data_IF_385482823458
#
_entry.id   IF_385482823458
#
_cell.length_a   1.000
_cell.length_b   1.000
_cell.length_c   1.000
_cell.angle_alpha   90.00
_cell.angle_beta   90.00
_cell.angle_gamma   90.00
#
_symmetry.space_group_name_H-M   'P 1'
#
loop_
_entity.id
_entity.type
_entity.pdbx_description
1 polymer ?
#
# COMPACT_ATOMS: atom_id res chain seq x y z
N UNK A 1 -15.51 -6.36 12.14
CA UNK A 1 -14.59 -5.89 12.23
C UNK A 1 -14.52 -4.46 10.81
N UNK A 2 -14.47 -3.48 11.11
CA UNK A 2 -14.25 -2.91 9.94
C UNK A 2 -13.18 -2.71 9.29
N UNK A 3 -13.57 -2.26 7.51
CA UNK A 3 -12.57 -2.74 6.61
C UNK A 3 -12.50 -1.17 5.83
N UNK A 4 -10.80 -0.74 5.18
CA UNK A 4 -11.20 -0.31 4.64
C UNK A 4 -10.98 -0.45 3.01
N UNK A 5 -11.98 0.09 1.98
CA UNK A 5 -11.80 -0.25 0.72
C UNK A 5 -11.66 0.53 0.20
N UNK A 6 -10.88 0.20 -1.36
CA UNK A 6 -10.65 1.01 -2.27
C UNK A 6 -11.25 0.42 -3.47
N UNK A 7 -11.08 1.16 -4.79
CA UNK A 7 -11.16 0.73 -6.17
C UNK A 7 -10.78 1.69 -6.65
N UNK A 8 -9.45 1.13 -7.86
CA UNK A 8 -8.17 2.36 -8.57
C UNK A 8 -8.39 1.76 -9.90
N UNK A 9 -8.69 2.72 -11.00
CA UNK A 9 -8.74 2.55 -12.29
C UNK A 9 -7.33 2.79 -12.37
N UNK A 10 -6.52 2.00 -13.26
CA UNK A 10 -5.14 2.13 -14.11
C UNK A 10 -4.87 1.72 -15.47
N UNK A 11 -4.35 2.47 -15.58
CA UNK A 11 -3.83 2.92 -17.58
C UNK A 11 -3.03 2.23 -17.85
N UNK A 12 -2.48 0.79 -17.04
CA UNK A 12 -1.31 0.60 -17.05
C UNK A 12 -1.50 -1.12 -16.95
N UNK A 13 -0.62 -1.98 -17.71
CA UNK A 13 -1.36 -3.16 -17.71
C UNK A 13 -0.51 -3.70 -15.90
N UNK A 14 -1.01 -5.14 -15.95
CA UNK A 14 -1.46 -5.74 -14.30
C UNK A 14 0.19 -6.12 -14.54
N UNK A 15 1.07 -6.26 -15.05
CA UNK A 15 2.45 -6.89 -14.42
C UNK A 15 2.98 -5.51 -14.44
N UNK A 16 3.22 -4.57 -14.69
CA UNK A 16 3.42 -2.73 -14.32
C UNK A 16 3.06 -2.61 -13.09
N UNK A 17 1.67 -2.72 -12.92
CA UNK A 17 1.35 -2.54 -11.37
C UNK A 17 1.70 -3.71 -10.54
N UNK A 18 1.74 -4.84 -10.56
CA UNK A 18 1.89 -5.81 -9.91
C UNK A 18 3.41 -5.51 -9.45
N UNK A 19 4.35 -5.39 -10.45
CA UNK A 19 5.51 -5.24 -9.62
C UNK A 19 5.98 -3.52 -9.13
N UNK A 20 5.25 -2.91 -9.15
CA UNK A 20 5.44 -1.59 -8.21
C UNK A 20 4.98 -1.57 -6.97
N UNK A 21 4.07 -3.14 -6.61
CA UNK A 21 3.08 -3.53 -5.37
C UNK A 21 4.46 -4.76 -4.45
N UNK A 22 4.86 -5.51 -5.99
CA UNK A 22 5.73 -6.41 -4.90
C UNK A 22 7.29 -6.51 -4.48
N UNK A 23 7.76 -5.54 -5.19
CA UNK A 23 8.96 -4.79 -4.74
C UNK A 23 9.24 -4.02 -3.86
N UNK A 24 10.08 -4.13 -3.09
CA UNK A 24 10.70 -3.05 -1.55
C UNK A 24 11.03 -1.88 -2.47
N UNK A 25 11.57 -1.29 -3.64
CA UNK A 25 11.97 -0.51 -4.86
C UNK A 25 10.45 0.40 -4.94
N UNK A 26 9.95 -0.42 -5.54
CA UNK A 26 8.45 0.23 -5.99
C UNK A 26 7.63 0.44 -5.22
N UNK A 27 7.18 -0.23 -4.09
CA UNK A 27 6.18 0.33 -2.81
C UNK A 27 6.93 1.87 -2.22
N UNK A 28 8.79 1.99 -2.23
CA UNK A 28 9.14 3.14 -1.66
C UNK A 28 8.64 4.19 -2.82
N UNK A 29 8.81 3.62 -4.49
CA UNK A 29 8.43 4.80 -5.02
C UNK A 29 6.91 6.21 -4.67
N UNK A 30 5.58 4.84 -4.71
CA UNK A 30 4.34 5.51 -4.26
C UNK A 30 4.21 5.94 -3.05
N UNK A 31 4.61 5.20 -1.87
CA UNK A 31 4.43 5.28 -0.59
C UNK A 31 5.08 5.61 0.04
N UNK A 32 6.32 5.73 0.53
CA UNK A 32 7.09 6.18 1.75
C UNK A 32 7.87 7.35 1.10
N UNK A 33 8.62 7.47 -0.38
CA UNK A 33 9.74 8.02 -0.54
C UNK A 33 11.00 7.65 -0.01
N UNK A 34 11.06 6.94 0.36
CA UNK A 34 12.18 6.38 1.57
C UNK A 34 12.47 4.77 1.23
N UNK A 35 13.27 4.36 1.14
CA UNK A 35 14.07 3.08 0.32
C UNK A 35 13.43 2.61 2.23
N UNK A 36 12.87 0.99 2.03
CA UNK A 36 12.37 0.37 2.55
C UNK A 36 13.18 -0.94 3.51
N UNK A 37 12.96 -1.31 4.64
CA UNK A 37 14.58 -2.08 5.19
C UNK A 37 13.75 -3.52 5.18
N UNK A 38 14.33 -4.34 4.82
CA UNK A 38 13.58 -5.90 4.81
C UNK A 38 13.70 -6.35 3.11
N UNK A 39 12.63 -7.03 2.66
CA UNK A 39 12.50 -7.90 1.46
C UNK A 39 10.91 -7.96 1.31
N UNK A 40 10.45 -7.75 0.09
CA UNK A 40 9.41 -8.15 -0.34
C UNK A 40 9.28 -9.69 -0.72
N UNK A 41 8.73 -10.42 -1.17
CA UNK A 41 8.20 -11.66 -1.91
C UNK A 41 7.86 -12.41 -0.86
N UNK A 42 6.61 -13.92 -0.96
CA UNK A 42 6.62 -14.62 0.09
C UNK A 42 7.34 -15.07 1.23
N UNK A 43 6.37 -14.56 2.02
CA UNK A 43 7.35 -15.08 3.55
C UNK A 43 8.01 -13.97 3.93
N UNK A 44 8.41 -12.54 2.91
CA UNK A 44 9.72 -11.83 3.22
C UNK A 44 8.62 -10.66 4.11
N UNK A 45 9.65 -9.92 4.89
CA UNK A 45 9.16 -8.54 5.49
C UNK A 45 10.09 -7.55 5.77
N UNK A 46 9.09 -6.73 5.55
CA UNK A 46 9.96 -5.42 5.38
C UNK A 46 9.14 -3.81 6.30
N UNK A 47 9.98 -3.38 6.56
CA UNK A 47 9.86 -2.40 7.16
C UNK A 47 9.50 -0.87 6.37
N UNK A 48 8.40 -0.14 6.91
CA UNK A 48 8.15 1.26 6.31
C UNK A 48 8.28 2.54 7.27
N UNK A 49 9.17 3.22 6.71
CA UNK A 49 9.85 4.09 7.10
C UNK A 49 9.17 5.46 6.67
N UNK A 50 9.10 6.59 7.51
CA UNK A 50 8.13 7.81 6.75
C UNK A 50 9.13 8.77 7.34
N UNK A 51 9.43 10.05 6.90
CA UNK A 51 10.61 10.89 7.43
C UNK A 51 11.71 10.48 7.60
N UNK A 52 12.57 10.90 8.74
CA UNK A 52 13.91 11.02 8.86
C UNK A 52 14.01 9.88 9.93
N UNK A 53 12.73 9.15 10.64
CA UNK A 53 12.30 8.50 11.92
C UNK A 53 13.37 7.23 11.65
N UNK A 54 14.06 6.91 12.94
CA UNK A 54 15.07 6.01 13.11
C UNK A 54 14.25 4.39 13.26
N UNK A 55 12.81 4.13 13.56
CA UNK A 55 12.89 3.38 13.45
C UNK A 55 11.40 3.11 12.16
N UNK A 56 10.84 1.75 12.01
CA UNK A 56 10.07 1.39 10.94
C UNK A 56 8.80 1.98 11.81
N UNK A 57 7.63 2.64 10.69
CA UNK A 57 6.66 2.80 11.39
C UNK A 57 5.37 1.45 11.46
N UNK A 58 6.11 1.03 10.58
CA UNK A 58 5.10 0.15 10.45
C UNK A 58 5.80 -1.40 10.27
N UNK A 59 5.46 -2.63 10.16
CA UNK A 59 6.23 -3.92 9.65
C UNK A 59 5.65 -4.74 9.11
N UNK A 60 5.87 -5.36 7.76
CA UNK A 60 4.62 -5.82 7.32
C UNK A 60 5.53 -7.78 6.90
N UNK A 61 4.67 -8.33 6.47
CA UNK A 61 4.79 -10.04 6.46
C UNK A 61 4.37 -10.23 5.14
N UNK A 62 4.94 -10.28 4.21
CA UNK A 62 3.71 -10.69 2.74
C UNK A 62 3.34 -12.27 2.90
N UNK A 63 1.90 -11.99 2.80
CA UNK A 63 1.34 -13.41 3.00
C UNK A 63 0.63 -14.34 1.50
N UNK A 64 0.52 -13.23 0.71
CA UNK A 64 0.81 -13.24 -0.64
C UNK A 64 1.01 -12.95 -1.43
N UNK A 65 1.49 -13.34 -2.67
CA UNK A 65 2.51 -12.83 -3.96
C UNK A 65 2.22 -13.96 -5.25
N UNK A 66 1.07 -13.23 -5.90
CA UNK A 66 0.72 -14.27 -6.79
C UNK A 66 0.19 -12.80 -8.17
N UNK A 67 0.07 -12.94 -9.34
CA UNK A 67 -0.03 -11.69 -10.32
C UNK A 67 -1.49 -10.87 -10.21
N UNK A 68 -1.94 -11.90 -9.64
CA UNK A 68 -3.42 -11.07 -9.26
C UNK A 68 -3.60 -10.44 -7.66
N UNK A 69 -2.59 -10.98 -6.72
CA UNK A 69 -2.90 -10.73 -5.33
C UNK A 69 -1.87 -10.55 -4.78
N UNK A 70 -1.68 -9.57 -4.12
CA UNK A 70 -0.77 -9.13 -2.89
C UNK A 70 -1.27 -8.81 -1.66
N UNK A 71 -0.68 -9.76 -0.38
CA UNK A 71 -1.17 -9.02 0.86
C UNK A 71 0.10 -8.69 1.86
N UNK A 72 -0.33 -8.70 2.62
CA UNK A 72 0.76 -8.07 3.59
C UNK A 72 -0.25 -7.87 5.54
N UNK A 73 0.40 -9.34 5.76
CA UNK A 73 0.19 -9.17 7.48
C UNK A 73 0.81 -7.71 8.20
N UNK A 74 0.39 -6.84 8.58
CA UNK A 74 0.63 -5.92 9.94
C UNK A 74 1.41 -6.82 10.95
N UNK A 75 2.57 -6.66 11.33
CA UNK A 75 2.85 -7.12 12.75
C UNK A 75 3.59 -6.01 13.35
N UNK A 76 3.76 -5.10 12.80
CA UNK A 76 3.95 -3.84 13.62
C UNK A 76 3.26 -2.59 13.21
N UNK A 77 3.07 -1.72 14.22
CA UNK A 77 2.09 -0.71 13.27
C UNK A 77 1.34 0.41 14.06
N UNK A 78 0.98 1.58 13.76
CA UNK A 78 0.85 2.63 14.63
C UNK A 78 -0.89 2.38 14.84
N UNK A 79 -1.06 2.45 16.09
CA UNK A 79 -2.51 2.31 16.60
C UNK A 79 -3.59 0.74 16.28
N UNK A 80 -4.35 0.94 15.81
CA UNK A 80 -4.97 -0.26 15.77
C UNK A 80 -4.38 -0.96 14.37
N UNK A 81 -3.42 -0.65 13.51
CA UNK A 81 -2.77 -1.58 12.52
C UNK A 81 -2.33 -2.93 12.65
N UNK A 82 -1.81 -3.51 14.05
CA UNK A 82 -1.50 -4.53 14.44
C UNK A 82 -2.70 -6.02 13.97
N UNK A 83 -2.20 -7.10 13.28
CA UNK A 83 -2.67 -8.19 12.99
C UNK A 83 -3.98 -7.80 11.99
N UNK A 84 -4.23 -6.47 11.32
CA UNK A 84 -4.88 -6.18 10.25
C UNK A 84 -3.80 -7.04 8.72
N UNK A 85 -4.52 -7.26 7.88
CA UNK A 85 -4.19 -7.44 6.34
C UNK A 85 -4.56 -6.48 5.21
N UNK A 86 -3.68 -6.22 4.78
CA UNK A 86 -3.58 -5.01 3.88
C UNK A 86 -3.39 -5.76 2.57
N UNK A 87 -4.70 -5.95 1.24
CA UNK A 87 -4.38 -6.92 0.22
C UNK A 87 -4.46 -5.65 -1.19
N UNK A 88 -4.22 -6.46 -2.14
CA UNK A 88 -4.42 -5.53 -3.31
C UNK A 88 -4.51 -6.61 -4.42
N UNK A 89 -5.91 -6.57 -5.16
CA UNK A 89 -6.09 -7.83 -5.98
C UNK A 89 -6.26 -7.12 -6.99
N UNK A 90 -5.05 -7.68 -8.38
CA UNK A 90 -5.02 -6.91 -9.22
C UNK A 90 -5.42 -7.92 -10.59
N UNK A 91 -6.69 -7.14 -11.24
CA UNK A 91 -7.49 -7.32 -12.45
C UNK A 91 -7.48 -6.98 -13.61
N UNK A 92 -7.34 -7.75 -15.00
CA UNK A 92 -7.18 -7.03 -15.69
C UNK A 92 -8.09 -6.11 -16.30
N UNK A 93 -8.19 -5.31 -17.11
CA UNK A 93 -9.04 -4.24 -17.71
C UNK A 93 -8.87 -3.75 -19.33
N UNK A 94 -9.03 -4.50 -20.14
CA UNK A 94 -8.60 -5.16 -21.32
C UNK A 94 -7.42 -5.24 -21.22
N UNK A 95 -6.49 -4.99 -22.55
CA UNK A 95 -5.19 -5.37 -22.48
C UNK A 95 -3.93 -4.55 -21.62
N UNK A 96 -4.53 -3.36 -21.58
CA UNK A 96 -3.36 -2.08 -21.14
C UNK A 96 -3.56 -1.49 -20.05
N UNK A 97 -4.67 -1.88 -19.22
CA UNK A 97 -5.81 -1.51 -18.10
C UNK A 97 -5.99 -2.54 -16.61
N UNK A 98 -5.88 -1.89 -15.56
CA UNK A 98 -6.27 -2.62 -14.52
C UNK A 98 -7.12 -1.96 -13.48
N UNK A 99 -8.17 -3.00 -12.65
CA UNK A 99 -8.58 -2.83 -12.02
C UNK A 99 -8.15 -3.14 -10.60
N UNK A 100 -7.85 -2.35 -9.68
CA UNK A 100 -7.20 -2.88 -8.35
C UNK A 100 -8.08 -2.60 -7.63
N UNK A 101 -8.49 -3.73 -6.78
CA UNK A 101 -9.24 -3.61 -4.99
C UNK A 101 -8.16 -3.64 -4.33
N UNK A 102 -8.54 -2.61 -3.10
CA UNK A 102 -7.71 -2.47 -2.37
C UNK A 102 -8.56 -2.87 -0.83
N UNK A 103 -8.25 -3.39 0.30
CA UNK A 103 -8.43 -3.36 1.48
C UNK A 103 -7.56 -3.76 2.52
N UNK A 104 -8.13 -3.06 3.77
CA UNK A 104 -6.89 -2.54 4.68
C UNK A 104 -8.15 -3.00 5.73
N UNK A 105 -8.07 -4.59 6.30
CA UNK A 105 -9.09 -5.25 6.75
C UNK A 105 -8.73 -5.83 8.36
N UNK A 106 -9.80 -5.92 8.93
CA UNK A 106 -9.61 -6.73 10.64
C UNK A 106 -8.95 -5.55 11.39
N UNK A 107 -9.83 -4.31 11.61
CA UNK A 107 -9.67 -3.28 12.24
C UNK A 107 -10.67 -3.28 13.47
N UNK A 108 -10.38 -3.18 14.56
CA UNK A 108 -10.63 -3.83 15.58
C UNK A 108 -12.25 -2.50 15.77
N UNK A 109 -12.24 -1.43 14.93
CA UNK A 109 -13.33 -0.51 15.45
C UNK A 109 -13.19 0.86 14.54
N UNK A 110 -14.36 1.06 13.93
CA UNK A 110 -14.53 2.66 13.31
C UNK A 110 -13.87 3.51 14.27
N UNK A 111 -12.74 4.45 13.38
CA UNK A 111 -12.35 5.25 14.18
C UNK A 111 -12.21 6.48 13.83
N UNK A 112 -11.55 7.73 14.26
CA UNK A 112 -11.02 8.88 12.93
C UNK A 112 -9.46 8.64 12.76
N UNK A 113 -9.15 7.83 13.45
CA UNK A 113 -7.74 7.20 12.90
C UNK A 113 -7.75 6.27 11.74
N UNK A 114 -8.87 5.76 11.95
CA UNK A 114 -9.08 4.54 10.58
C UNK A 114 -9.50 5.57 9.35
N UNK A 115 -10.47 6.52 9.75
CA UNK A 115 -10.75 7.39 8.71
C UNK A 115 -9.54 8.18 8.16
N UNK A 116 -8.58 8.58 8.98
CA UNK A 116 -7.57 9.59 8.28
C UNK A 116 -6.89 7.99 7.53
N UNK A 117 -6.50 7.44 8.05
CA UNK A 117 -5.92 5.94 7.10
C UNK A 117 -6.14 5.68 5.75
N UNK A 118 -7.53 5.53 5.86
CA UNK A 118 -8.53 5.55 4.50
C UNK A 118 -8.67 6.75 3.69
N UNK A 119 -8.04 7.82 4.08
CA UNK A 119 -7.42 9.37 3.15
C UNK A 119 -6.56 8.91 2.68
N UNK A 120 -5.39 8.80 3.40
CA UNK A 120 -4.41 8.56 3.07
C UNK A 120 -4.14 7.59 2.03
N UNK A 121 -4.49 6.28 2.28
CA UNK A 121 -4.30 5.09 1.07
C UNK A 121 -4.92 5.88 -0.29
N UNK A 122 -5.98 6.58 -0.14
CA UNK A 122 -6.85 7.36 -1.00
C UNK A 122 -5.49 7.70 -2.00
N UNK A 123 -4.94 8.67 -1.69
CA UNK A 123 -4.08 9.05 -1.89
C UNK A 123 -2.80 8.86 -2.43
N UNK A 124 -2.28 7.47 -1.47
CA UNK A 124 -1.19 6.91 -1.93
C UNK A 124 -1.57 5.79 -3.40
N UNK A 125 -2.70 5.38 -3.38
CA UNK A 125 -2.73 4.62 -4.47
C UNK A 125 -3.28 5.65 -5.39
N UNK A 126 -3.58 6.50 -5.24
CA UNK A 126 -3.23 7.92 -6.50
C UNK A 126 -2.09 7.31 -7.18
N UNK A 127 -0.86 8.10 -6.02
CA UNK A 127 0.03 8.15 -6.04
C UNK A 127 0.75 7.00 -7.40
N UNK A 128 0.32 5.57 -6.41
CA UNK A 128 0.34 4.24 -7.27
C UNK A 128 -0.09 4.04 -9.08
N UNK A 129 -1.38 4.89 -9.13
CA UNK A 129 -2.18 5.08 -10.21
C UNK A 129 -1.04 6.22 -11.28
N UNK A 130 -0.21 7.21 -10.73
CA UNK A 130 0.16 7.99 -11.71
C UNK A 130 1.54 7.79 -12.06
N UNK A 131 1.90 7.32 -11.09
CA UNK A 131 3.24 6.73 -11.44
C UNK A 131 3.22 5.26 -12.29
N UNK A 132 2.44 4.54 -12.54
CA UNK A 132 2.42 3.29 -13.18
C UNK A 132 2.26 3.65 -14.43
N UNK A 133 0.91 4.79 -14.54
CA UNK A 133 0.51 5.38 -16.03
C UNK A 133 1.65 6.37 -16.32
N UNK A 134 2.43 7.12 -16.18
CA UNK A 134 3.31 8.63 -16.33
C UNK A 134 4.51 8.69 -15.71
N UNK A 135 5.24 7.53 -14.90
CA UNK A 135 6.43 7.95 -13.95
C UNK A 135 6.32 8.88 -13.01
N UNK A 136 4.93 9.16 -12.56
CA UNK A 136 4.92 10.56 -11.79
C UNK A 136 4.68 9.97 -10.92
N UNK A 137 5.24 10.11 -9.29
CA UNK A 137 4.94 9.49 -8.09
C UNK A 137 4.43 10.58 -6.95
N UNK A 138 3.81 11.14 -6.20
CA UNK A 138 3.12 11.51 -4.88
C UNK A 138 3.50 10.59 -3.58
N UNK A 139 4.38 10.45 -3.37
CA UNK A 139 4.63 9.48 -1.90
C UNK A 139 4.69 10.41 -0.92
N UNK A 140 4.83 9.97 0.53
CA UNK A 140 4.93 10.77 2.28
C UNK A 140 5.96 11.45 1.15
N UNK A 141 6.01 12.94 1.71
CA UNK A 141 4.88 13.58 2.69
C UNK A 141 3.77 13.88 1.53
N UNK A 142 4.09 14.46 0.50
CA UNK A 142 3.16 14.69 -0.45
C UNK A 142 1.74 14.13 -0.85
N UNK A 143 1.59 12.79 -0.71
CA UNK A 143 0.32 11.91 -0.50
C UNK A 143 -0.39 11.84 0.98
N UNK A 144 0.65 12.60 2.09
CA UNK A 144 -0.25 12.42 3.36
C UNK A 144 -1.46 13.90 3.32
N UNK A 145 -2.75 13.40 3.63
CA UNK A 145 -3.75 14.05 3.23
C UNK A 145 -4.03 14.67 4.56
N UNK A 146 -4.06 13.62 5.28
CA UNK A 146 -4.42 13.57 6.86
C UNK A 146 -3.59 13.39 7.96
N UNK A 147 -3.28 14.18 8.96
CA UNK A 147 -2.21 13.86 9.93
C UNK A 147 -2.10 12.53 11.28
N UNK A 148 -1.07 12.19 11.28
CA UNK A 148 -1.81 10.98 12.36
C UNK A 148 -1.77 11.48 13.73
N UNK A 149 -1.46 12.18 14.18
CA UNK A 149 -1.71 13.04 15.26
C UNK A 149 -2.39 15.03 15.16
#
# INVERSE_FOLDING_TARGET
MPDILHRISIDAPVARVHDLIAGTEGIARWWTGRPLDGSAGIGGRFGVYFADADKPAAVMRVTADTPGEISWRVEQGPGSWLDTLITFTLRPHGEEGTTLLFTHAGWQEASEFMSGCSTNWGAYLTSLKTGAESGRFTPYPQGEISRWS
#
